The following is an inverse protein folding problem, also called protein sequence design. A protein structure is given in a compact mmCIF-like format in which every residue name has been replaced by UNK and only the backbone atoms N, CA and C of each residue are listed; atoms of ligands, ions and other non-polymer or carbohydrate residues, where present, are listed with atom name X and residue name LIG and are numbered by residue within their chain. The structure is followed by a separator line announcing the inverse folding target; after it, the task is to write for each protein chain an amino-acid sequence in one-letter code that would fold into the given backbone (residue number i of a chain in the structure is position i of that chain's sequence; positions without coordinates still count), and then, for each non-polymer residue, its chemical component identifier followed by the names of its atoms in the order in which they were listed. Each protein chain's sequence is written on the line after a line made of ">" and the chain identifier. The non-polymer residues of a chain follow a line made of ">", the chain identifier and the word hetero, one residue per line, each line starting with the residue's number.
data_IF_634111289475
#
_entry.id   IF_634111289475
#
_cell.length_a   1.000
_cell.length_b   1.000
_cell.length_c   1.000
_cell.angle_alpha   90.00
_cell.angle_beta   90.00
_cell.angle_gamma   90.00
#
_symmetry.space_group_name_H-M   'P 1'
#
loop_
_entity.id
_entity.type
_entity.pdbx_description
1 polymer ?
#
# COMPACT_ATOMS: atom_id res chain seq x y z
N UNK A 1 37.81 16.65 18.90
CA UNK A 1 37.91 16.13 17.70
C UNK A 1 36.65 15.08 17.37
N UNK A 2 35.79 15.31 16.69
CA UNK A 2 34.86 14.65 16.51
C UNK A 2 34.76 14.40 15.18
N UNK A 3 35.73 13.16 14.98
CA UNK A 3 36.04 13.19 13.19
C UNK A 3 35.63 12.17 12.51
N UNK A 4 34.83 11.28 13.41
CA UNK A 4 34.71 9.20 13.18
C UNK A 4 33.01 9.14 13.20
N UNK A 5 32.64 10.14 13.01
CA UNK A 5 30.58 9.63 13.47
C UNK A 5 29.74 10.25 12.24
N UNK A 6 30.15 11.59 11.32
CA UNK A 6 29.61 12.27 10.30
C UNK A 6 29.24 11.09 8.94
N UNK A 7 30.31 10.20 8.90
CA UNK A 7 29.52 8.86 7.90
C UNK A 7 28.83 8.70 8.40
N UNK A 8 28.89 7.88 9.36
CA UNK A 8 27.77 6.87 10.39
C UNK A 8 26.34 7.34 10.30
N UNK A 9 26.74 8.82 11.07
CA UNK A 9 25.31 9.42 11.39
C UNK A 9 24.31 9.63 9.51
N UNK A 10 25.15 9.99 8.78
CA UNK A 10 24.76 10.09 7.66
C UNK A 10 23.96 9.00 6.99
N UNK A 11 24.85 8.02 6.95
CA UNK A 11 24.85 6.44 7.00
C UNK A 11 23.18 5.92 7.03
N UNK A 12 23.31 5.83 8.68
CA UNK A 12 21.96 5.67 9.41
C UNK A 12 20.95 6.75 8.92
N UNK A 13 20.97 8.02 8.94
CA UNK A 13 19.71 8.94 8.53
C UNK A 13 19.24 8.26 7.22
N UNK A 14 20.01 8.67 6.26
CA UNK A 14 19.77 8.25 4.74
C UNK A 14 19.47 6.34 4.55
N UNK A 15 19.69 5.64 4.99
CA UNK A 15 19.09 4.13 5.46
C UNK A 15 17.35 4.12 5.56
N UNK A 16 17.26 4.82 7.19
CA UNK A 16 15.87 5.01 7.44
C UNK A 16 15.40 5.72 6.42
N UNK A 17 15.32 6.62 6.01
CA UNK A 17 14.53 7.62 4.86
C UNK A 17 14.65 6.54 3.62
N UNK A 18 15.85 5.61 3.31
CA UNK A 18 15.43 4.70 1.47
C UNK A 18 14.56 4.03 2.59
N UNK A 19 14.43 3.30 3.87
CA UNK A 19 13.53 2.48 3.91
C UNK A 19 12.21 2.47 3.95
N UNK A 20 12.09 4.23 4.20
CA UNK A 20 10.79 4.21 4.21
C UNK A 20 9.91 4.84 2.74
N UNK A 21 10.93 5.37 1.91
CA UNK A 21 10.80 5.69 0.86
C UNK A 21 10.66 3.93 -0.36
N UNK A 22 11.09 3.00 0.36
CA UNK A 22 10.76 2.04 -0.37
C UNK A 22 9.45 1.35 -0.18
N UNK A 23 9.31 1.46 1.35
CA UNK A 23 7.70 1.17 1.47
C UNK A 23 6.52 2.11 0.65
N UNK A 24 6.94 3.58 0.61
CA UNK A 24 5.88 3.97 -0.61
C UNK A 24 5.68 3.54 -2.09
N UNK A 25 7.10 2.96 -2.77
CA UNK A 25 6.92 2.58 -3.70
C UNK A 25 6.52 1.77 -4.12
N UNK A 26 6.74 0.65 -2.76
CA UNK A 26 5.83 -0.57 -3.04
C UNK A 26 3.88 -0.61 -3.18
N UNK A 27 3.70 0.25 -2.07
CA UNK A 27 2.23 0.58 -1.87
C UNK A 27 2.15 1.10 -3.35
N UNK A 28 2.44 1.98 -3.46
CA UNK A 28 2.55 3.06 -5.08
C UNK A 28 2.16 1.89 -6.60
N UNK A 29 3.27 1.22 -6.19
CA UNK A 29 3.69 0.24 -7.51
C UNK A 29 2.61 -0.83 -7.66
N UNK A 30 1.56 -1.06 -6.36
CA UNK A 30 0.61 -2.00 -6.37
C UNK A 30 -0.54 -1.10 -6.50
N UNK A 31 -0.83 -0.16 -6.66
CA UNK A 31 -1.67 0.93 -6.72
C UNK A 31 -1.85 0.98 -8.06
N UNK A 32 -1.07 1.13 -8.87
CA UNK A 32 -0.80 0.93 -10.08
C UNK A 32 -1.31 -0.08 -11.25
N UNK A 33 -0.61 -1.71 -10.38
CA UNK A 33 -0.99 -2.86 -10.82
C UNK A 33 -2.22 -3.15 -10.90
N UNK A 34 -3.14 -2.96 -9.98
CA UNK A 34 -4.70 -2.96 -9.45
C UNK A 34 -5.45 -1.88 -10.44
N UNK A 35 -4.74 -0.71 -10.73
CA UNK A 35 -5.42 0.11 -11.85
C UNK A 35 -5.33 -0.05 -12.87
N UNK A 36 -4.31 -0.74 -13.64
CA UNK A 36 -4.00 -1.46 -14.78
C UNK A 36 -4.32 -2.43 -15.11
N UNK A 37 -4.50 -3.92 -14.21
CA UNK A 37 -5.46 -4.95 -14.36
C UNK A 37 -7.11 -4.62 -14.07
N UNK A 38 -7.37 -3.69 -13.91
CA UNK A 38 -8.89 -3.31 -13.47
C UNK A 38 -9.13 -2.36 -14.95
N UNK A 39 -9.06 -1.79 -15.43
CA UNK A 39 -8.90 -0.23 -16.26
C UNK A 39 -7.78 -0.41 -17.94
N UNK A 40 -7.36 -1.79 -17.24
CA UNK A 40 -5.87 -1.56 -18.89
C UNK A 40 -4.89 -0.66 -18.67
N UNK A 41 -3.84 -0.93 -19.53
CA UNK A 41 -2.55 -0.16 -19.24
C UNK A 41 -2.61 1.52 -19.99
N UNK A 42 -3.30 1.94 -20.18
CA UNK A 42 -3.42 3.18 -21.18
C UNK A 42 -3.66 4.37 -20.06
N UNK A 43 -2.95 5.36 -19.74
CA UNK A 43 -3.40 6.25 -19.07
C UNK A 43 -4.55 7.24 -19.23
N UNK A 44 -4.29 7.52 -20.54
CA UNK A 44 -5.38 8.45 -21.32
C UNK A 44 -7.06 8.07 -20.84
N UNK A 45 -7.55 6.54 -21.24
CA UNK A 45 -8.44 6.28 -20.92
C UNK A 45 -9.14 5.39 -19.67
N UNK A 46 -7.87 5.52 -18.74
CA UNK A 46 -8.43 4.91 -17.29
C UNK A 46 -7.44 6.21 -16.26
N UNK A 47 -9.21 6.71 -15.80
CA UNK A 47 -8.54 7.38 -14.26
C UNK A 47 -8.04 6.92 -13.52
N UNK A 48 -8.57 5.88 -12.85
CA UNK A 48 -7.75 5.34 -11.57
C UNK A 48 -6.11 5.10 -11.87
N UNK A 49 -5.88 4.63 -13.61
CA UNK A 49 -4.23 4.63 -13.95
C UNK A 49 -3.62 6.12 -13.37
N UNK A 50 -4.43 7.12 -14.31
CA UNK A 50 -4.12 8.30 -14.24
C UNK A 50 -3.79 9.14 -12.88
N UNK A 51 -4.57 9.05 -11.97
CA UNK A 51 -4.26 9.36 -10.70
C UNK A 51 -3.32 8.33 -9.97
N UNK A 52 -3.16 6.97 -10.17
CA UNK A 52 -2.44 6.30 -9.24
C UNK A 52 -0.75 6.68 -10.03
N UNK A 53 -0.75 6.86 -11.38
CA UNK A 53 0.47 7.43 -12.09
C UNK A 53 0.92 8.83 -11.61
N UNK A 54 0.31 9.80 -11.45
CA UNK A 54 0.17 10.81 -10.52
C UNK A 54 0.89 10.71 -8.96
N UNK A 55 -0.45 10.42 -8.07
CA UNK A 55 0.62 9.70 -7.23
C UNK A 55 1.90 9.52 -6.87
N UNK A 56 2.21 8.69 -7.76
CA UNK A 56 3.86 8.10 -8.02
C UNK A 56 4.66 8.78 -8.67
N UNK A 57 4.73 9.99 -9.21
CA UNK A 57 5.20 11.06 -10.05
C UNK A 57 5.28 11.83 -8.60
N UNK A 58 4.61 12.50 -8.09
CA UNK A 58 4.65 12.79 -6.59
C UNK A 58 5.69 12.58 -5.90
N UNK A 59 5.89 11.60 -5.36
CA UNK A 59 7.06 10.70 -4.59
C UNK A 59 8.15 10.26 -4.97
N UNK A 60 8.41 11.15 -6.48
CA UNK A 60 9.54 11.08 -7.54
C UNK A 60 9.83 9.35 -7.32
N UNK A 61 8.98 8.87 -7.54
CA UNK A 61 9.14 7.24 -8.52
C UNK A 61 9.54 7.03 -9.72
N UNK A 62 10.96 6.60 -10.10
CA UNK A 62 11.40 6.63 -11.84
C UNK A 62 10.76 5.51 -12.87
N UNK A 63 10.44 6.17 -13.64
CA UNK A 63 9.24 5.97 -15.03
C UNK A 63 9.22 4.51 -15.11
N UNK A 64 10.92 3.88 -15.14
CA UNK A 64 10.91 2.32 -15.20
C UNK A 64 9.97 1.32 -14.51
N UNK A 65 10.07 2.02 -13.30
CA UNK A 65 9.57 1.06 -11.71
C UNK A 65 7.85 1.33 -12.27
N UNK A 66 6.82 2.66 -12.60
CA UNK A 66 5.74 3.02 -13.14
C UNK A 66 5.42 2.37 -14.23
N UNK A 67 6.04 1.85 -15.14
CA UNK A 67 5.98 1.08 -16.61
C UNK A 67 6.01 -0.27 -16.15
N UNK A 68 6.75 -0.92 -15.59
CA UNK A 68 7.29 -2.26 -14.82
C UNK A 68 5.62 -2.56 -14.31
N UNK A 69 5.36 -1.69 -13.44
CA UNK A 69 4.29 -1.94 -12.53
C UNK A 69 3.22 -2.04 -13.20
N UNK A 70 2.57 -0.94 -14.17
CA UNK A 70 1.61 -1.37 -15.20
C UNK A 70 1.84 -2.69 -16.26
N UNK A 71 2.66 -3.02 -17.08
CA UNK A 71 3.07 -4.47 -17.67
C UNK A 71 3.04 -5.06 -16.59
N UNK A 72 2.94 -5.75 -15.49
CA UNK A 72 2.21 -6.38 -14.25
C UNK A 72 0.86 -6.19 -14.10
N UNK A 73 0.50 -5.26 -13.96
CA UNK A 73 -1.14 -5.01 -13.92
C UNK A 73 -1.94 -5.27 -14.92
N UNK A 74 -1.36 -5.64 -16.49
CA UNK A 74 -1.63 -6.28 -17.76
C UNK A 74 -1.64 -7.16 -18.38
N UNK A 75 -0.63 -7.99 -17.46
CA UNK A 75 -0.34 -9.19 -17.39
C UNK A 75 0.43 -9.34 -18.57
N UNK A 76 1.11 -8.46 -19.03
CA UNK A 76 2.52 -8.19 -20.15
C UNK A 76 3.60 -9.11 -19.29
N UNK A 77 3.67 -9.36 -17.79
CA UNK A 77 5.00 -9.65 -17.21
C UNK A 77 4.04 -10.96 -15.82
N UNK A 78 4.54 -11.42 -16.08
CA UNK A 78 4.47 -12.63 -15.04
C UNK A 78 4.31 -11.91 -13.57
N UNK A 79 3.22 -12.01 -12.43
CA UNK A 79 3.15 -11.21 -11.78
C UNK A 79 2.06 -12.07 -10.50
N UNK A 80 2.06 -11.82 -9.50
CA UNK A 80 1.87 -12.57 -7.95
C UNK A 80 0.21 -11.72 -8.47
N UNK A 81 -1.08 -12.94 -8.92
CA UNK A 81 -2.06 -12.25 -8.40
C UNK A 81 -2.55 -11.53 -6.93
N UNK A 82 -2.47 -9.86 -7.28
CA UNK A 82 -2.75 -9.61 -5.72
C UNK A 82 -4.35 -9.36 -5.82
N UNK A 83 -4.76 -9.29 -4.93
CA UNK A 83 -6.69 -9.08 -4.27
C UNK A 83 -6.51 -7.79 -3.59
N UNK A 84 -7.69 -6.93 -3.32
CA UNK A 84 -7.92 -5.96 -2.53
C UNK A 84 -9.15 -6.90 -1.78
N UNK A 85 -8.97 -6.62 -0.11
CA UNK A 85 -9.75 -7.11 0.85
C UNK A 85 -9.95 -6.03 1.87
N UNK A 86 -11.14 -5.99 2.54
CA UNK A 86 -11.26 -4.95 3.51
C UNK A 86 -11.43 -5.83 4.57
N UNK A 87 -10.18 -5.43 5.92
CA UNK A 87 -10.56 -6.08 7.40
C UNK A 87 -11.45 -5.44 8.24
N UNK A 88 -12.15 -5.35 8.60
CA UNK A 88 -12.97 -4.39 9.64
C UNK A 88 -12.70 -4.82 11.27
N UNK A 89 -12.33 -4.10 12.22
CA UNK A 89 -12.11 -4.38 13.68
C UNK A 89 -12.13 -2.85 14.40
N UNK A 90 -11.78 -3.24 15.70
CA UNK A 90 -11.95 -2.36 16.60
C UNK A 90 -10.77 -2.37 17.35
N UNK A 91 -10.48 -1.26 17.72
CA UNK A 91 -9.02 -0.77 18.66
C UNK A 91 -9.63 -0.32 19.84
N UNK A 92 -8.56 0.24 21.09
CA UNK A 92 -8.56 0.36 22.26
C UNK A 92 -9.78 1.46 22.38
N UNK A 93 -10.82 1.39 23.40
CA UNK A 93 -11.86 2.56 23.72
C UNK A 93 -13.05 2.12 22.56
N UNK A 94 -12.93 1.15 21.51
CA UNK A 94 -13.90 0.86 20.78
C UNK A 94 -13.74 1.63 19.55
N UNK A 95 -12.60 2.14 19.21
CA UNK A 95 -12.24 3.03 17.89
C UNK A 95 -12.43 2.17 16.62
N UNK A 96 -13.26 2.44 15.68
CA UNK A 96 -13.60 1.78 14.59
C UNK A 96 -12.42 1.95 13.82
N UNK A 97 -12.18 0.45 13.19
CA UNK A 97 -11.39 0.63 12.30
C UNK A 97 -11.63 -0.26 10.60
N UNK A 98 -11.60 0.63 9.30
CA UNK A 98 -11.57 -0.14 8.44
C UNK A 98 -10.33 -0.42 7.49
N UNK A 99 -9.80 -1.57 7.27
CA UNK A 99 -8.78 -1.79 6.96
C UNK A 99 -8.56 -2.15 5.54
N UNK A 100 -8.46 -1.40 4.81
CA UNK A 100 -8.03 -1.73 2.98
C UNK A 100 -6.57 -2.36 2.41
N UNK A 101 -6.64 -3.51 2.42
CA UNK A 101 -5.85 -4.32 2.18
C UNK A 101 -5.13 -5.16 0.94
N UNK A 102 -4.33 -4.89 -0.04
CA UNK A 102 -3.79 -5.45 -0.77
C UNK A 102 -3.04 -6.52 -1.07
N UNK A 103 -3.06 -7.75 -0.99
CA UNK A 103 -2.38 -8.76 -0.55
C UNK A 103 -2.46 -10.10 -1.86
N UNK A 104 -1.67 -11.01 -2.10
CA UNK A 104 -1.06 -11.75 -2.68
C UNK A 104 -1.64 -13.51 -2.00
N UNK A 105 -1.87 -13.05 -0.17
CA UNK A 105 -1.82 -13.93 0.29
C UNK A 105 -3.03 -13.34 1.93
N UNK A 106 -4.65 -13.90 1.47
CA UNK A 106 -5.40 -13.30 2.44
C UNK A 106 -4.86 -14.18 3.84
N UNK A 107 -4.48 -15.21 3.92
CA UNK A 107 -4.20 -16.31 5.08
C UNK A 107 -3.26 -15.61 5.90
N UNK A 108 -2.05 -15.18 5.13
CA UNK A 108 -0.95 -14.41 5.98
C UNK A 108 -0.98 -13.05 6.03
N UNK A 109 -2.22 -12.15 5.33
CA UNK A 109 -2.80 -11.03 5.30
C UNK A 109 -3.22 -10.84 7.08
N UNK A 110 -4.51 -11.26 7.09
CA UNK A 110 -4.95 -12.04 7.89
C UNK A 110 -4.43 -12.24 9.55
N UNK A 111 -3.53 -13.08 9.21
CA UNK A 111 -2.57 -13.37 10.47
C UNK A 111 -1.53 -12.25 10.87
N UNK A 112 -1.50 -11.57 10.13
CA UNK A 112 -0.80 -10.21 10.55
C UNK A 112 -1.62 -9.11 11.07
N UNK A 113 -2.93 -9.00 10.56
CA UNK A 113 -3.67 -7.81 10.83
C UNK A 113 -3.98 -8.02 12.32
N UNK A 114 -4.76 -9.73 12.81
CA UNK A 114 -5.29 -10.13 13.75
C UNK A 114 -3.57 -9.43 14.82
N UNK A 115 -2.83 -10.24 14.50
CA UNK A 115 -1.34 -10.04 15.53
C UNK A 115 -1.14 -8.79 15.76
N UNK A 116 -1.24 -7.40 14.56
CA UNK A 116 -1.47 -6.11 15.09
C UNK A 116 -2.12 -5.33 16.11
N UNK A 117 -3.82 -6.02 15.57
CA UNK A 117 -5.07 -5.55 16.40
C UNK A 117 -4.63 -5.56 17.74
N UNK A 118 -4.05 -7.59 17.93
CA UNK A 118 -4.06 -7.88 19.13
C UNK A 118 -3.14 -7.18 20.21
N UNK A 119 -2.23 -6.69 19.92
CA UNK A 119 -0.95 -6.42 20.36
C UNK A 119 -1.21 -4.87 20.44
N UNK A 120 -2.24 -3.98 19.92
CA UNK A 120 -2.86 -2.54 20.18
C UNK A 120 -3.51 -2.72 21.15
N UNK A 121 -4.27 -3.77 21.52
CA UNK A 121 -5.56 -3.73 22.72
C UNK A 121 -6.26 -3.62 21.99
N UNK A 122 -6.90 -4.16 20.61
CA UNK A 122 -7.81 -4.07 19.62
C UNK A 122 -8.23 -5.60 19.01
N UNK A 123 -9.56 -6.07 18.46
CA UNK A 123 -9.73 -7.05 17.82
C UNK A 123 -10.41 -7.06 16.41
N UNK A 124 -10.11 -8.17 15.68
CA UNK A 124 -10.57 -8.02 13.95
C UNK A 124 -11.72 -8.21 14.86
N UNK A 125 -13.01 -7.71 13.65
CA UNK A 125 -14.16 -7.54 13.34
C UNK A 125 -14.84 -8.97 11.78
N UNK A 126 -16.25 -8.88 12.43
CA UNK A 126 -16.64 -9.81 11.29
C UNK A 126 -17.17 -8.43 10.05
N UNK A 127 -17.16 -8.37 8.92
CA UNK A 127 -17.49 -7.97 7.95
C UNK A 127 -19.57 -7.25 8.04
N UNK A 128 -18.79 -6.46 7.61
CA UNK A 128 -20.57 -4.84 8.37
C UNK A 128 -20.60 -4.56 10.18
N UNK A 129 -19.44 -4.95 10.86
CA UNK A 129 -19.70 -4.66 12.16
C UNK A 129 -19.24 -2.75 12.25
N UNK A 130 -18.64 -2.39 11.52
CA UNK A 130 -18.23 -1.22 11.87
C UNK A 130 -17.96 -0.32 10.17
N UNK A 131 -18.44 -1.20 9.04
CA UNK A 131 -18.53 0.12 8.11
C UNK A 131 -19.65 0.57 7.67
N UNK A 132 -21.02 0.24 8.27
CA UNK A 132 -21.91 1.40 8.49
C UNK A 132 -21.81 2.95 9.20
N UNK A 133 -20.53 2.77 10.11
CA UNK A 133 -20.12 3.91 10.38
C UNK A 133 -19.13 4.93 9.73
N UNK A 134 -19.31 4.67 8.34
CA UNK A 134 -18.14 5.22 7.20
C UNK A 134 -18.62 5.43 6.00
N UNK A 135 -18.65 6.30 5.11
CA UNK A 135 -19.33 6.80 3.78
C UNK A 135 -17.66 7.14 3.14
N UNK A 136 -17.46 6.25 1.58
CA UNK A 136 -17.18 6.48 0.50
C UNK A 136 -17.30 7.65 -0.16
N UNK A 137 -16.38 8.68 0.34
CA UNK A 137 -16.43 9.55 -0.28
C UNK A 137 -14.85 10.05 -1.54
N UNK A 138 -15.24 10.45 -2.46
CA UNK A 138 -14.30 10.63 -3.68
C UNK A 138 -14.41 9.40 -4.88
N UNK A 139 -13.43 9.56 -6.27
CA UNK A 139 -13.67 8.97 -6.91
C UNK A 139 -12.15 9.34 -7.80
#
# INVERSE_FOLDING_TARGET
>A
MSGHSKWSTIKRKKGAEDAKRGKIFTRLARDIMMAAKEGGGDESSNPKLKLAIAKAKGENMPKDNIERAILRGTGKLEGVEMEEITYEGYGPDGVAYLIDVLTDNKNRTLSEIKRVLNRGGGSLASAGSVSWQFEKKGS
#
